data_IF_310412269416
#
_entry.id   IF_310412269416
#
_cell.length_a   1.000
_cell.length_b   1.000
_cell.length_c   1.000
_cell.angle_alpha   90.00
_cell.angle_beta   90.00
_cell.angle_gamma   90.00
#
_symmetry.space_group_name_H-M   'P 1'
#
loop_
_entity.id
_entity.type
_entity.pdbx_description
1 polymer ?
#
# COMPACT_ATOMS: atom_id res chain seq x y z
N UNK A 1 -35.25 33.78 -19.11
CA UNK A 1 -35.32 32.59 -18.41
C UNK A 1 -34.37 31.85 -19.26
N UNK A 2 -32.93 31.25 -18.57
CA UNK A 2 -31.92 31.08 -19.21
C UNK A 2 -32.06 29.71 -18.52
N UNK A 3 -32.57 28.30 -19.39
CA UNK A 3 -32.48 27.44 -18.83
C UNK A 3 -30.73 26.81 -19.26
N UNK A 4 -30.49 25.98 -18.30
CA UNK A 4 -29.19 25.40 -18.71
C UNK A 4 -28.99 23.97 -19.19
N UNK A 5 -29.33 23.66 -20.46
CA UNK A 5 -29.63 21.66 -20.06
C UNK A 5 -28.38 21.15 -20.34
N UNK A 6 -29.16 20.10 -19.22
CA UNK A 6 -27.80 18.64 -19.16
C UNK A 6 -26.83 18.65 -18.32
N UNK A 7 -27.88 19.36 -16.64
CA UNK A 7 -26.84 19.19 -15.96
C UNK A 7 -27.55 17.58 -15.28
N UNK A 8 -26.56 17.11 -14.87
CA UNK A 8 -26.51 15.36 -14.37
C UNK A 8 -26.22 15.69 -12.58
N UNK A 9 -26.85 15.12 -12.27
CA UNK A 9 -26.83 14.78 -10.55
C UNK A 9 -26.25 13.48 -10.41
N UNK A 10 -25.28 13.34 -9.72
CA UNK A 10 -24.45 11.94 -9.19
C UNK A 10 -24.08 12.48 -7.45
N UNK A 11 -25.41 12.39 -6.56
CA UNK A 11 -24.89 11.56 -5.23
C UNK A 11 -24.00 10.11 -5.43
N UNK A 12 -23.36 10.31 -4.27
CA UNK A 12 -22.21 8.89 -4.28
C UNK A 12 -23.28 7.54 -4.14
N UNK A 13 -24.56 7.09 -4.62
CA UNK A 13 -25.17 6.28 -4.80
C UNK A 13 -25.86 5.37 -5.94
N UNK A 14 -25.79 6.16 -6.81
CA UNK A 14 -25.91 5.33 -8.33
C UNK A 14 -26.86 6.28 -8.94
N UNK A 15 -27.34 7.41 -8.27
CA UNK A 15 -28.86 8.02 -8.97
C UNK A 15 -28.87 8.79 -9.96
N UNK A 16 -28.66 9.02 -10.88
CA UNK A 16 -28.63 9.82 -12.69
C UNK A 16 -30.00 10.86 -12.94
N UNK A 17 -30.26 11.47 -12.97
CA UNK A 17 -31.18 12.46 -13.18
C UNK A 17 -31.14 13.52 -14.71
N UNK A 18 -31.87 13.37 -15.32
CA UNK A 18 -31.86 14.79 -16.24
C UNK A 18 -33.21 15.46 -16.42
N UNK A 19 -32.96 16.85 -16.31
CA UNK A 19 -34.14 17.50 -16.57
C UNK A 19 -34.08 19.15 -16.01
N UNK A 20 -35.00 20.02 -16.10
CA UNK A 20 -34.70 21.50 -14.99
C UNK A 20 -35.16 21.06 -13.82
N UNK A 21 -34.29 21.45 -12.46
CA UNK A 21 -34.32 21.17 -11.20
C UNK A 21 -34.03 22.29 -10.83
N UNK A 22 -35.55 22.63 -9.61
CA UNK A 22 -35.63 23.62 -8.38
C UNK A 22 -34.75 22.90 -7.61
N UNK A 23 -33.92 23.86 -7.13
CA UNK A 23 -33.05 23.62 -6.19
C UNK A 23 -33.57 24.54 -4.81
N UNK A 24 -34.11 24.43 -3.75
CA UNK A 24 -34.22 25.20 -2.31
C UNK A 24 -32.43 25.42 -2.07
N UNK A 25 -31.77 26.04 -2.21
CA UNK A 25 -30.71 26.13 -1.48
C UNK A 25 -30.83 26.93 -0.06
N UNK A 26 -30.48 26.54 1.18
CA UNK A 26 -30.13 27.30 2.51
C UNK A 26 -28.93 28.15 2.20
N UNK A 27 -29.27 29.43 3.09
CA UNK A 27 -28.87 30.69 3.16
C UNK A 27 -26.80 30.37 3.40
N UNK A 28 -26.38 30.76 2.55
CA UNK A 28 -24.35 30.50 2.24
C UNK A 28 -24.16 29.24 1.27
N UNK A 29 -24.79 28.25 1.21
CA UNK A 29 -24.72 27.35 0.32
C UNK A 29 -24.33 27.79 -1.14
N UNK A 30 -22.96 27.60 -1.44
CA UNK A 30 -22.68 27.87 -3.15
C UNK A 30 -22.37 26.44 -3.46
N UNK A 31 -22.87 26.40 -4.74
CA UNK A 31 -23.40 25.45 -5.97
C UNK A 31 -21.97 25.97 -6.82
N UNK A 32 -20.87 24.52 -7.38
CA UNK A 32 -19.82 24.63 -8.04
C UNK A 32 -20.67 22.85 -9.23
N UNK A 33 -20.32 23.62 -10.38
CA UNK A 33 -20.39 22.49 -11.64
C UNK A 33 -18.80 21.94 -11.47
N UNK A 34 -18.90 20.68 -11.24
CA UNK A 34 -17.75 20.15 -11.63
C UNK A 34 -17.95 19.03 -12.54
N UNK A 35 -16.98 19.49 -14.05
CA UNK A 35 -16.98 18.64 -14.93
C UNK A 35 -16.82 16.53 -15.13
N UNK A 36 -17.50 15.96 -15.12
CA UNK A 36 -17.19 14.55 -14.36
C UNK A 36 -15.83 14.11 -15.01
N UNK A 37 -15.16 14.49 -15.98
CA UNK A 37 -13.81 13.80 -16.23
C UNK A 37 -13.05 14.66 -15.15
N UNK A 38 -12.78 15.62 -14.40
CA UNK A 38 -12.52 16.14 -13.10
C UNK A 38 -12.56 15.39 -12.23
N UNK A 39 -13.68 15.25 -11.60
CA UNK A 39 -14.37 14.47 -10.66
C UNK A 39 -13.65 13.35 -10.75
N UNK A 40 -13.76 12.13 -11.79
CA UNK A 40 -12.91 10.76 -11.98
C UNK A 40 -11.45 11.01 -11.67
N UNK A 41 -10.57 12.12 -12.46
CA UNK A 41 -9.48 12.05 -12.09
C UNK A 41 -9.15 12.59 -11.31
N UNK A 42 -9.87 13.31 -10.38
CA UNK A 42 -9.42 13.66 -8.71
C UNK A 42 -9.76 12.13 -7.78
N UNK A 43 -10.70 11.59 -8.35
CA UNK A 43 -11.08 10.14 -7.40
C UNK A 43 -9.76 9.14 -8.33
N UNK A 44 -9.33 9.07 -9.03
CA UNK A 44 -8.38 8.10 -9.60
C UNK A 44 -7.31 8.58 -8.57
N UNK A 45 -6.22 9.94 -8.81
CA UNK A 45 -5.51 10.36 -7.58
C UNK A 45 -5.89 10.30 -6.68
N UNK A 46 -6.66 10.74 -5.92
CA UNK A 46 -7.29 9.95 -4.64
C UNK A 46 -6.86 8.42 -4.59
N UNK A 47 -7.10 7.87 -5.37
CA UNK A 47 -7.12 6.34 -4.87
C UNK A 47 -5.82 5.93 -5.16
N UNK A 48 -4.99 6.07 -6.26
CA UNK A 48 -3.32 5.83 -6.34
C UNK A 48 -2.68 6.57 -5.23
N UNK A 49 -2.95 7.97 -4.71
CA UNK A 49 -2.25 8.17 -3.87
C UNK A 49 -2.65 7.73 -2.37
N UNK A 50 -4.00 6.93 -2.05
CA UNK A 50 -4.39 5.92 -0.60
C UNK A 50 -3.46 4.80 -0.98
N UNK A 51 -3.21 3.85 -2.22
CA UNK A 51 -2.60 3.07 -2.68
C UNK A 51 -0.58 3.08 -2.20
N UNK A 52 -0.38 4.17 -2.77
CA UNK A 52 0.85 4.71 -2.18
C UNK A 52 1.22 4.74 -0.15
N UNK A 53 0.70 5.28 0.19
CA UNK A 53 -0.11 5.00 1.06
C UNK A 53 -0.17 3.84 2.29
N UNK A 54 -0.34 2.95 1.75
CA UNK A 54 -0.36 1.73 2.09
C UNK A 54 1.08 1.08 1.47
N UNK A 55 1.64 1.53 0.65
CA UNK A 55 2.95 0.77 0.41
C UNK A 55 3.97 1.35 1.63
N UNK A 56 3.76 2.81 2.04
CA UNK A 56 4.82 3.41 2.85
C UNK A 56 4.33 3.06 4.10
N UNK A 57 3.46 2.12 4.21
CA UNK A 57 2.38 1.69 5.62
C UNK A 57 3.09 0.15 5.88
N UNK A 58 3.70 -0.76 4.52
CA UNK A 58 4.59 -1.76 4.49
C UNK A 58 5.80 -1.94 4.51
N UNK A 59 6.22 -0.85 4.05
CA UNK A 59 7.57 0.13 4.32
C UNK A 59 7.91 0.27 5.60
N UNK A 60 7.12 0.84 6.68
CA UNK A 60 7.32 1.66 8.02
C UNK A 60 7.01 0.08 8.74
N UNK A 61 6.09 -0.30 8.78
CA UNK A 61 5.66 -1.87 9.12
C UNK A 61 6.69 -3.17 9.09
N UNK A 62 7.05 -3.46 7.87
CA UNK A 62 7.87 -4.08 6.95
C UNK A 62 9.45 -3.90 7.73
N UNK A 63 10.42 -2.49 7.85
CA UNK A 63 11.25 -2.47 7.92
C UNK A 63 11.59 -2.81 9.65
N UNK A 64 10.38 -2.11 10.49
CA UNK A 64 10.11 -2.26 11.79
C UNK A 64 11.03 -4.06 12.05
N UNK A 65 9.74 -4.99 11.22
CA UNK A 65 10.11 -6.43 11.61
C UNK A 65 11.51 -6.96 11.18
N UNK A 66 12.02 -6.33 10.04
CA UNK A 66 13.18 -6.94 9.48
C UNK A 66 14.47 -6.26 10.47
N UNK A 67 14.44 -5.06 10.89
CA UNK A 67 15.42 -4.45 11.50
C UNK A 67 15.82 -5.06 12.75
N UNK A 68 17.67 -5.53 12.97
CA UNK A 68 18.30 -5.62 13.42
C UNK A 68 17.81 -7.05 13.83
N UNK A 69 17.24 -7.65 13.23
CA UNK A 69 17.24 -9.30 13.26
C UNK A 69 18.93 -10.06 13.86
N UNK A 70 18.94 -10.77 14.83
CA UNK A 70 19.81 -11.56 15.08
C UNK A 70 20.57 -12.34 14.49
N UNK A 71 21.44 -12.95 14.51
CA UNK A 71 22.10 -13.66 13.61
C UNK A 71 21.40 -15.30 14.07
N UNK A 72 21.26 -15.85 12.91
CA UNK A 72 20.58 -17.44 13.03
C UNK A 72 19.24 -17.39 12.91
N UNK A 73 18.66 -15.82 12.58
CA UNK A 73 17.23 -15.58 12.61
C UNK A 73 16.56 -15.80 11.21
N UNK A 74 17.59 -15.44 9.97
CA UNK A 74 17.15 -15.91 9.05
C UNK A 74 16.71 -16.96 8.52
N UNK A 75 17.55 -17.75 9.16
CA UNK A 75 17.09 -19.58 9.20
C UNK A 75 16.62 -20.08 10.21
N UNK A 76 15.52 -18.93 11.18
CA UNK A 76 14.79 -19.83 12.13
C UNK A 76 13.33 -20.43 11.79
N UNK A 77 13.31 -21.72 12.08
CA UNK A 77 12.17 -22.81 11.42
C UNK A 77 11.36 -22.83 12.86
N UNK A 78 10.39 -22.99 12.52
CA UNK A 78 9.19 -23.20 13.58
C UNK A 78 8.86 -24.94 13.80
N UNK A 79 8.48 -25.34 12.49
CA UNK A 79 8.35 -26.61 11.93
C UNK A 79 8.49 -27.00 11.01
N UNK A 80 9.17 -28.95 10.58
CA UNK A 80 8.86 -29.23 9.63
C UNK A 80 7.60 -28.76 8.83
N UNK A 81 8.33 -28.07 7.46
CA UNK A 81 7.39 -27.69 6.07
C UNK A 81 7.46 -26.26 6.38
N UNK A 82 7.44 -25.43 7.42
CA UNK A 82 7.44 -23.62 7.50
C UNK A 82 8.54 -23.11 6.59
N UNK A 83 8.43 -22.34 6.43
CA UNK A 83 8.86 -21.25 5.62
C UNK A 83 9.65 -20.06 6.58
N UNK A 84 10.90 -20.53 6.78
CA UNK A 84 11.91 -19.58 7.32
C UNK A 84 11.80 -17.99 6.80
N UNK A 85 12.08 -16.99 7.82
CA UNK A 85 12.45 -15.81 7.71
C UNK A 85 12.75 -15.32 6.50
N UNK A 86 13.97 -15.57 6.01
CA UNK A 86 14.34 -15.12 4.89
C UNK A 86 13.83 -15.51 3.51
N UNK A 87 13.04 -16.63 3.40
CA UNK A 87 12.18 -17.40 2.28
C UNK A 87 10.30 -16.38 2.55
N UNK A 88 9.92 -15.93 3.43
CA UNK A 88 8.99 -15.40 3.65
C UNK A 88 9.56 -13.77 3.03
N UNK A 89 10.79 -13.54 3.30
CA UNK A 89 11.22 -11.72 3.22
C UNK A 89 11.16 -11.85 1.21
N UNK A 90 11.95 -12.97 1.04
CA UNK A 90 12.25 -13.20 -0.56
C UNK A 90 10.49 -13.06 -0.90
N UNK A 91 9.65 -14.04 -0.48
CA UNK A 91 8.57 -13.99 -1.47
C UNK A 91 7.95 -12.61 -1.05
N UNK A 92 7.75 -12.02 -0.18
CA UNK A 92 7.64 -10.16 -0.28
C UNK A 92 8.04 -9.60 -1.24
N UNK A 93 9.40 -10.05 -1.60
CA UNK A 93 10.14 -9.82 -2.58
C UNK A 93 9.50 -9.60 -3.69
N UNK A 94 9.06 -10.99 -4.30
CA UNK A 94 8.34 -11.75 -5.42
C UNK A 94 6.85 -11.12 -5.24
N UNK A 95 6.10 -10.85 -4.65
CA UNK A 95 5.06 -10.33 -4.43
C UNK A 95 5.14 -8.21 -4.71
N UNK A 96 6.02 -7.63 -4.59
CA UNK A 96 6.37 -6.53 -5.05
C UNK A 96 6.66 -6.12 -6.80
N UNK A 97 7.35 -7.34 -6.71
CA UNK A 97 8.02 -7.52 -8.52
C UNK A 97 6.32 -7.68 -8.93
N UNK A 98 5.55 -8.79 -8.64
CA UNK A 98 4.52 -8.79 -9.04
C UNK A 98 3.62 -8.08 -9.16
N UNK A 99 3.35 -6.78 -8.29
CA UNK A 99 2.80 -5.68 -8.19
C UNK A 99 2.79 -4.72 -8.99
N UNK A 100 4.28 -4.30 -9.25
CA UNK A 100 4.79 -3.86 -10.72
C UNK A 100 4.46 -4.56 -11.90
N UNK A 101 4.43 -6.07 -11.73
CA UNK A 101 4.09 -6.37 -13.37
C UNK A 101 2.85 -6.31 -13.59
N UNK A 102 1.72 -6.66 -12.65
CA UNK A 102 0.10 -6.14 -12.96
C UNK A 102 -0.08 -5.12 -12.92
N UNK A 103 0.58 -4.04 -12.28
CA UNK A 103 0.46 -2.75 -12.66
C UNK A 103 1.02 -1.98 -14.28
N UNK A 104 1.93 -2.77 -14.61
CA UNK A 104 2.41 -2.60 -16.17
C UNK A 104 1.44 -3.46 -17.04
N UNK A 105 0.47 -4.29 -16.58
CA UNK A 105 -0.31 -4.96 -17.58
C UNK A 105 0.33 -6.52 -18.05
N UNK A 106 1.46 -7.20 -16.84
CA UNK A 106 1.81 -8.25 -18.10
C UNK A 106 1.78 -9.18 -16.86
N UNK A 107 1.19 -9.15 -15.36
CA UNK A 107 0.97 -10.00 -14.23
C UNK A 107 2.07 -11.32 -14.52
N UNK A 108 3.48 -11.04 -14.52
CA UNK A 108 4.55 -12.20 -14.12
C UNK A 108 4.76 -12.30 -12.89
N UNK A 109 4.94 -13.65 -12.51
CA UNK A 109 5.36 -14.31 -11.52
C UNK A 109 6.56 -14.66 -11.42
N UNK A 110 7.52 -14.41 -10.74
CA UNK A 110 8.80 -15.42 -10.49
C UNK A 110 9.01 -15.45 -8.73
N UNK A 111 9.29 -17.13 -8.59
CA UNK A 111 9.72 -17.23 -7.27
C UNK A 111 11.66 -17.45 -7.16
N UNK A 112 11.53 -16.25 -6.28
CA UNK A 112 12.83 -15.84 -6.10
C UNK A 112 13.68 -16.92 -5.26
N UNK A 113 15.11 -17.28 -5.15
CA UNK A 113 15.71 -18.04 -4.03
C UNK A 113 16.18 -17.54 -3.27
N UNK A 114 15.44 -17.20 -1.98
CA UNK A 114 16.46 -16.62 -0.48
C UNK A 114 17.96 -15.90 -0.72
N UNK A 115 18.05 -14.64 -0.78
CA UNK A 115 19.51 -14.18 -0.69
C UNK A 115 19.96 -13.98 1.00
N UNK A 116 21.13 -14.12 1.46
CA UNK A 116 21.56 -13.63 2.70
C UNK A 116 20.98 -12.37 3.36
N UNK A 117 20.34 -12.81 4.52
CA UNK A 117 19.32 -11.79 5.16
C UNK A 117 19.13 -10.12 4.88
N UNK A 118 20.82 -9.87 4.93
CA UNK A 118 20.43 -8.32 4.70
C UNK A 118 20.56 -8.08 3.30
N UNK A 119 20.48 -8.60 2.45
CA UNK A 119 20.45 -8.56 1.24
C UNK A 119 19.07 -9.08 0.61
N UNK A 120 18.27 -9.92 1.55
CA UNK A 120 16.81 -9.69 1.30
C UNK A 120 16.34 -8.33 1.34
N UNK A 121 16.69 -7.99 2.96
CA UNK A 121 16.14 -6.16 3.34
C UNK A 121 16.44 -5.41 2.53
N UNK A 122 17.82 -4.94 1.94
CA UNK A 122 18.26 -4.51 1.14
C UNK A 122 17.01 -4.56 -0.28
N UNK A 123 16.71 -5.61 -0.78
CA UNK A 123 16.07 -6.18 -2.13
C UNK A 123 14.25 -5.78 -1.99
N UNK A 124 13.95 -5.79 -0.45
CA UNK A 124 12.59 -5.77 -0.22
C UNK A 124 12.64 -3.55 -0.23
N UNK A 125 13.15 -3.15 0.29
CA UNK A 125 13.17 -1.72 0.20
C UNK A 125 13.45 -1.48 -1.46
N UNK A 126 13.99 -2.03 -1.97
CA UNK A 126 14.17 -1.61 -3.55
C UNK A 126 12.83 -1.51 -3.94
N UNK A 127 12.19 -2.94 -4.00
CA UNK A 127 11.02 -3.05 -4.65
C UNK A 127 10.03 -2.23 -4.39
N UNK A 128 10.07 -2.00 -2.81
CA UNK A 128 8.94 -1.15 -2.41
C UNK A 128 9.56 0.65 -3.24
N UNK A 129 10.72 0.86 -3.64
CA UNK A 129 10.80 1.92 -3.83
C UNK A 129 10.40 2.04 -5.43
N UNK A 130 10.80 0.80 -6.18
CA UNK A 130 10.67 1.13 -7.59
C UNK A 130 9.04 0.73 -7.62
N UNK A 131 7.89 0.32 -6.90
CA UNK A 131 6.66 0.26 -6.80
C UNK A 131 6.52 1.79 -6.26
N UNK A 132 6.46 2.22 -5.41
CA UNK A 132 6.06 3.62 -5.21
C UNK A 132 6.45 4.70 -6.42
N UNK A 133 7.62 4.33 -6.98
CA UNK A 133 7.90 5.21 -8.36
C UNK A 133 7.18 5.31 -9.15
N UNK A 134 6.53 4.21 -9.60
CA UNK A 134 6.05 3.81 -10.74
C UNK A 134 4.52 4.13 -10.02
N UNK A 135 3.74 4.58 -9.09
CA UNK A 135 2.55 4.49 -8.58
C UNK A 135 2.80 6.42 -8.52
N UNK A 136 4.01 6.97 -8.26
CA UNK A 136 3.95 8.40 -8.32
C UNK A 136 3.91 9.05 -9.77
N UNK A 137 3.89 8.06 -10.66
CA UNK A 137 4.46 8.54 -11.99
C UNK A 137 2.87 8.71 -12.67
N UNK A 138 2.97 9.51 -13.88
CA UNK A 138 1.93 9.81 -14.42
C UNK A 138 1.53 8.27 -15.62
N UNK A 139 2.01 7.86 -15.46
CA UNK A 139 2.12 6.26 -16.02
C UNK A 139 0.60 5.29 -15.86
N UNK A 140 0.09 5.08 -16.53
CA UNK A 140 -1.53 4.28 -16.53
C UNK A 140 -1.43 2.70 -15.73
N UNK A 141 -2.35 2.62 -14.67
CA UNK A 141 -2.73 1.12 -13.93
C UNK A 141 -3.52 0.71 -14.61
N UNK A 142 -2.81 -0.44 -15.08
CA UNK A 142 -3.35 -1.52 -15.74
C UNK A 142 -4.33 -2.36 -15.18
N UNK A 143 -4.40 -1.92 -13.56
CA UNK A 143 -5.05 -2.74 -13.01
C UNK A 143 -5.81 -2.14 -11.92
N UNK A 144 -7.18 -2.06 -11.22
CA UNK A 144 -7.67 -1.39 -10.06
C UNK A 144 -6.70 -1.10 -8.94
N UNK A 145 -6.35 0.24 -8.01
CA UNK A 145 -5.54 0.66 -7.24
C UNK A 145 -6.49 -0.75 -5.92
N UNK A 146 -7.49 -0.91 -5.91
CA UNK A 146 -8.33 -2.07 -5.15
C UNK A 146 -7.46 -3.36 -4.65
N UNK A 147 -7.39 -4.16 -6.58
CA UNK A 147 -6.66 -5.04 -6.70
C UNK A 147 -5.31 -5.19 -6.64
N UNK A 148 -4.13 -3.99 -6.92
CA UNK A 148 -3.52 -4.08 -6.08
C UNK A 148 -3.31 -4.14 -4.77
N UNK A 149 -3.92 -3.45 -3.87
CA UNK A 149 -4.17 -3.31 -2.49
C UNK A 149 -4.52 -4.85 -2.18
N UNK A 150 -5.68 -5.59 -2.66
CA UNK A 150 -6.09 -6.75 -2.40
C UNK A 150 -5.17 -7.97 -2.44
N UNK A 151 -4.32 -7.63 -3.55
CA UNK A 151 -3.44 -9.42 -4.45
C UNK A 151 -2.09 -8.99 -3.03
N UNK A 152 -1.05 -8.12 -3.55
CA UNK A 152 0.10 -8.41 -3.25
C UNK A 152 0.85 -7.58 -2.03
N UNK A 153 -0.22 -6.20 -1.57
CA UNK A 153 0.27 -5.16 -0.72
C UNK A 153 -0.19 -5.98 0.69
N UNK A 154 -1.74 -6.40 0.63
CA UNK A 154 -2.56 -6.87 1.74
C UNK A 154 -2.09 -8.23 2.05
N UNK A 155 -1.12 -8.96 1.11
CA UNK A 155 -0.43 -10.54 1.30
C UNK A 155 0.68 -9.68 1.77
N UNK A 156 1.72 -9.16 0.99
CA UNK A 156 2.76 -8.73 1.93
C UNK A 156 2.83 -8.27 3.16
N UNK A 157 1.45 -7.30 4.03
CA UNK A 157 1.58 -7.51 5.24
C UNK A 157 0.62 -8.61 6.03
N UNK A 158 0.50 -9.27 5.50
CA UNK A 158 0.21 -10.90 5.75
C UNK A 158 1.45 -11.25 6.70
N UNK A 159 2.34 -11.70 5.61
CA UNK A 159 3.90 -12.04 5.61
C UNK A 159 4.69 -11.31 6.37
N UNK A 160 4.47 -9.80 6.68
CA UNK A 160 4.83 -8.89 8.02
C UNK A 160 4.55 -9.18 8.98
N UNK A 161 3.66 -9.85 9.16
CA UNK A 161 3.25 -10.33 10.18
C UNK A 161 3.40 -11.69 11.32
N UNK A 162 3.91 -12.84 10.27
CA UNK A 162 4.67 -13.72 10.47
C UNK A 162 5.83 -13.86 10.64
N UNK A 163 6.70 -12.64 9.91
CA UNK A 163 7.77 -12.01 10.38
C UNK A 163 8.18 -11.86 11.87
N UNK A 164 7.36 -10.95 12.29
CA UNK A 164 6.70 -10.55 13.71
C UNK A 164 6.37 -11.29 14.86
N UNK A 165 5.82 -12.38 14.24
CA UNK A 165 5.72 -13.69 15.42
C UNK A 165 6.42 -14.26 15.37
N UNK A 166 7.57 -14.10 14.10
CA UNK A 166 8.57 -15.63 13.87
C UNK A 166 9.70 -14.34 15.51
N UNK A 167 10.00 -13.84 15.30
CA UNK A 167 10.77 -12.61 16.43
C UNK A 167 10.94 -12.91 17.50
N UNK A 168 9.76 -12.90 17.75
CA UNK A 168 9.26 -13.27 19.08
C UNK A 168 9.43 -14.62 19.56
N UNK A 169 9.24 -15.35 18.41
CA UNK A 169 9.08 -16.85 18.78
C UNK A 169 11.03 -17.34 18.82
N UNK A 170 11.92 -16.90 18.27
CA UNK A 170 13.06 -17.13 18.02
C UNK A 170 13.74 -16.15 19.34
N UNK A 171 13.11 -15.84 20.30
CA UNK A 171 13.68 -14.85 21.21
C UNK A 171 14.07 -13.53 21.37
N UNK A 172 13.93 -12.77 20.05
CA UNK A 172 14.42 -11.50 19.93
C UNK A 172 13.34 -10.65 18.86
N UNK A 173 12.04 -10.83 20.07
CA UNK A 173 10.33 -10.17 20.06
C UNK A 173 10.82 -8.23 19.68
N UNK A 174 10.54 -7.64 18.72
CA UNK A 174 9.94 -6.73 18.52
C UNK A 174 9.12 -5.85 19.10
N UNK A 175 9.44 -4.80 19.94
CA UNK A 175 8.51 -3.77 20.80
C UNK A 175 6.97 -3.73 19.91
N UNK A 176 6.02 -3.72 20.53
CA UNK A 176 4.66 -3.91 19.91
C UNK A 176 4.71 -1.83 20.04
N UNK A 177 3.86 -1.63 18.90
CA UNK A 177 3.46 -0.20 18.74
C UNK A 177 1.91 0.22 18.15
N UNK A 178 1.99 1.41 18.98
CA UNK A 178 0.63 2.20 18.45
C UNK A 178 0.94 2.93 16.64
N UNK A 179 0.60 1.76 15.58
CA UNK A 179 0.59 2.05 14.48
C UNK A 179 -0.36 3.31 13.88
N UNK A 180 -1.36 3.42 14.84
CA UNK A 180 -2.71 4.52 14.38
C UNK A 180 -1.76 6.08 14.68
N UNK A 181 -0.77 6.25 15.31
CA UNK A 181 -0.20 7.22 16.23
C UNK A 181 1.11 7.14 15.39
N UNK A 182 2.01 6.58 14.07
CA UNK A 182 3.09 6.22 13.46
C UNK A 182 2.87 7.10 12.60
N UNK A 183 4.32 7.88 12.15
CA UNK A 183 4.24 8.81 11.25
C UNK A 183 4.54 8.17 10.29
N UNK A 184 3.54 7.81 9.84
CA UNK A 184 3.61 7.45 8.06
C UNK A 184 3.74 8.00 6.76
N UNK A 185 4.59 8.32 6.07
CA UNK A 185 4.38 9.43 4.94
C UNK A 185 4.60 8.75 3.02
N UNK A 186 3.94 8.91 3.14
CA UNK A 186 4.21 8.64 1.12
C UNK A 186 5.37 9.22 0.52
N UNK A 187 6.10 8.28 -0.19
CA UNK A 187 7.29 8.29 -0.57
C UNK A 187 8.42 8.41 0.33
N UNK A 188 8.38 7.54 1.88
CA UNK A 188 9.27 7.11 2.77
C UNK A 188 9.63 5.78 2.79
N UNK A 189 9.93 4.82 1.72
CA UNK A 189 9.65 3.64 1.06
C UNK A 189 11.00 3.07 1.86
N UNK A 190 12.15 3.79 1.92
CA UNK A 190 13.41 3.25 2.39
C UNK A 190 13.89 2.70 3.59
N UNK A 191 15.08 2.01 4.08
CA UNK A 191 15.30 2.11 5.68
C UNK A 191 15.28 2.84 7.07
N UNK A 192 15.43 3.96 6.56
CA UNK A 192 15.60 4.97 7.14
C UNK A 192 13.90 5.57 7.17
N UNK A 193 13.15 5.20 8.04
CA UNK A 193 11.90 5.35 8.66
C UNK A 193 11.75 6.13 10.13
N UNK A 194 10.66 7.01 10.11
CA UNK A 194 10.24 7.72 11.63
C UNK A 194 11.39 7.11 12.36
N UNK A 195 12.26 7.88 13.16
CA UNK A 195 12.34 7.93 14.83
C UNK A 195 11.79 7.58 15.72
N UNK A 196 10.12 8.74 15.70
CA UNK A 196 9.44 8.59 16.59
C UNK A 196 8.31 7.73 16.96
N UNK A 197 8.46 6.90 17.70
CA UNK A 197 7.79 6.16 18.08
C UNK A 197 6.97 5.85 19.10
N UNK A 198 5.49 5.37 19.77
CA UNK A 198 4.75 4.89 20.29
C UNK A 198 4.97 3.89 20.84
N UNK A 199 5.83 3.07 21.38
CA UNK A 199 5.90 1.34 21.68
C UNK A 199 5.67 0.89 22.99
N UNK A 200 5.22 0.28 23.32
CA UNK A 200 4.94 -0.60 24.45
C UNK A 200 5.39 -2.07 24.41
N UNK A 201 5.26 -2.90 25.26
CA UNK A 201 5.70 -4.20 26.00
C UNK A 201 4.84 -5.22 25.42
#
# INVERSE_FOLDING_TARGET
MATLPGVEFYKSCGFSAQGNLDLDLTEGVKLEFVPMRKAMTELANNKRQLLRHTVATLAYRGGKAVANAADGFNSFHISDGSRTPEQILAHIGDLLDWAISIAKGKQTWHDSKPLPWNEEVARFFAALEAFDSYLASDNALNAPEEKLFQGPIADALTHVGQIAMLRRMAGTAIKGENYFKAEIEVGRIGPEQSSRRTEFD
#
